data_IF_560826726941
#
_entry.id   IF_560826726941
#
_cell.length_a   1.000
_cell.length_b   1.000
_cell.length_c   1.000
_cell.angle_alpha   90.00
_cell.angle_beta   90.00
_cell.angle_gamma   90.00
#
_symmetry.space_group_name_H-M   'P 1'
#
loop_
_entity.id
_entity.type
_entity.pdbx_description
1 polymer ?
#
# COMPACT_ATOMS: atom_id res chain seq x y z
N UNK A 1 8.45 -8.13 -1.12
CA UNK A 1 7.78 -6.56 -0.85
C UNK A 1 7.65 -5.98 -2.35
N UNK A 2 6.49 -5.38 -2.68
CA UNK A 2 6.66 -4.35 -3.75
C UNK A 2 6.44 -3.08 -3.08
N UNK A 3 7.36 -2.28 -3.79
CA UNK A 3 6.64 -0.54 -4.00
C UNK A 3 6.63 0.17 -5.26
N UNK A 4 6.50 1.51 -4.96
CA UNK A 4 7.10 2.36 -6.18
C UNK A 4 8.11 2.99 -6.44
N UNK A 5 8.60 3.66 -7.83
CA UNK A 5 10.00 3.23 -8.12
C UNK A 5 9.56 4.53 -9.71
N UNK A 6 10.49 5.92 -9.37
CA UNK A 6 10.03 6.67 -10.46
C UNK A 6 10.23 7.95 -10.45
N UNK A 7 10.34 8.68 -11.41
CA UNK A 7 10.79 10.37 -11.63
C UNK A 7 9.80 11.01 -12.65
N UNK A 8 8.67 10.70 -13.03
CA UNK A 8 8.10 10.83 -14.70
C UNK A 8 6.53 11.27 -14.23
N UNK A 9 6.24 12.56 -14.66
CA UNK A 9 5.27 12.83 -15.18
C UNK A 9 3.85 11.85 -14.58
N UNK A 10 4.30 10.48 -15.36
CA UNK A 10 3.25 9.86 -15.00
C UNK A 10 3.16 9.12 -13.78
N UNK A 11 4.24 9.25 -12.73
CA UNK A 11 4.11 8.86 -11.19
C UNK A 11 5.11 8.21 -10.82
N UNK A 12 5.14 7.16 -11.24
CA UNK A 12 6.10 5.82 -10.97
C UNK A 12 5.26 4.10 -11.26
N UNK A 13 6.70 3.37 -11.49
CA UNK A 13 6.01 1.96 -11.57
C UNK A 13 6.09 1.07 -9.97
N UNK A 14 5.64 -0.17 -10.17
CA UNK A 14 6.24 -0.73 -9.41
C UNK A 14 7.19 -1.92 -9.75
N UNK A 15 7.76 -2.03 -8.64
CA UNK A 15 9.16 -2.90 -8.44
C UNK A 15 8.86 -3.55 -6.93
N UNK A 16 9.58 -4.90 -7.30
CA UNK A 16 9.73 -5.79 -6.07
C UNK A 16 10.61 -6.02 -5.66
N UNK A 17 10.80 -6.46 -4.45
CA UNK A 17 12.23 -7.06 -3.79
C UNK A 17 12.38 -8.20 -2.72
N UNK A 18 13.29 -8.57 -2.33
CA UNK A 18 13.05 -9.14 -1.05
C UNK A 18 12.97 -8.53 0.13
N UNK A 19 12.35 -8.97 1.20
CA UNK A 19 11.94 -8.20 2.32
C UNK A 19 13.34 -7.88 2.71
N UNK A 20 14.06 -9.06 3.00
CA UNK A 20 15.96 -9.17 3.12
C UNK A 20 16.63 -7.69 2.27
N UNK A 21 15.98 -7.43 1.24
CA UNK A 21 16.95 -6.58 0.47
C UNK A 21 17.50 -7.80 -0.75
N UNK A 22 18.42 -6.96 -1.59
CA UNK A 22 18.84 -7.77 -2.79
C UNK A 22 18.50 -7.23 -3.83
N UNK A 23 18.67 -7.76 -5.19
CA UNK A 23 18.06 -7.46 -6.64
C UNK A 23 16.63 -6.96 -6.67
N UNK A 24 16.38 -5.91 -7.45
CA UNK A 24 14.98 -5.04 -7.54
C UNK A 24 14.43 -5.63 -8.91
N UNK A 25 13.67 -6.16 -8.93
CA UNK A 25 12.83 -6.55 -10.55
C UNK A 25 11.73 -5.33 -10.53
N UNK A 26 11.80 -4.84 -11.95
CA UNK A 26 10.74 -4.26 -11.89
C UNK A 26 9.02 -5.09 -12.45
N UNK A 27 7.92 -5.10 -11.78
CA UNK A 27 6.83 -5.06 -12.70
C UNK A 27 6.00 -5.04 -13.39
N UNK A 28 6.10 -3.81 -13.46
CA UNK A 28 4.87 -2.64 -14.45
C UNK A 28 6.24 -2.04 -15.32
N UNK A 29 5.53 -1.87 -16.53
CA UNK A 29 6.40 -0.97 -17.38
C UNK A 29 5.16 -0.06 -18.23
N UNK A 30 4.79 0.59 -17.56
CA UNK A 30 3.03 1.48 -18.59
C UNK A 30 3.83 2.87 -18.64
N UNK A 31 2.92 3.89 -19.55
CA UNK A 31 2.86 5.02 -19.80
C UNK A 31 2.03 5.62 -18.31
N UNK A 32 2.02 5.29 -17.69
CA UNK A 32 0.60 6.02 -16.59
C UNK A 32 1.66 5.83 -15.16
N UNK A 33 0.96 6.12 -14.53
CA UNK A 33 1.19 5.83 -13.03
C UNK A 33 0.28 5.09 -12.42
N UNK A 34 1.38 4.28 -11.41
CA UNK A 34 0.85 3.02 -10.51
C UNK A 34 1.38 4.03 -9.24
N UNK A 35 0.62 3.65 -8.21
CA UNK A 35 0.35 3.44 -6.69
C UNK A 35 -0.27 3.04 -5.45
N UNK A 36 -0.10 3.50 -4.49
CA UNK A 36 -1.02 2.68 -3.74
C UNK A 36 -0.85 1.06 -3.54
N UNK A 37 0.28 0.76 -3.73
CA UNK A 37 0.20 -0.94 -4.17
C UNK A 37 -0.40 -1.01 -2.57
N UNK A 38 -1.02 -2.75 -2.37
CA UNK A 38 -1.41 -3.61 -1.41
C UNK A 38 -1.32 -4.78 -1.59
N UNK A 39 -0.45 -5.24 -1.18
CA UNK A 39 -0.07 -7.28 -1.46
C UNK A 39 -1.16 -7.48 -1.01
N UNK A 40 -1.69 -9.12 -1.34
CA UNK A 40 -2.63 -9.60 -0.93
C UNK A 40 -1.90 -10.67 0.58
N UNK A 41 -2.99 -11.03 1.11
CA UNK A 41 -2.48 -11.54 2.49
C UNK A 41 -2.05 -12.96 2.48
N UNK A 42 -1.87 -13.53 1.09
CA UNK A 42 -1.48 -14.16 0.65
C UNK A 42 -0.33 -14.51 -0.04
N UNK A 43 0.55 -13.00 -0.50
CA UNK A 43 1.41 -12.56 -1.42
C UNK A 43 1.65 -12.93 -3.00
N UNK A 44 0.29 -14.08 -3.39
CA UNK A 44 -0.01 -14.17 -4.72
C UNK A 44 -0.31 -13.00 -5.52
N UNK A 45 -0.52 -11.91 -4.83
CA UNK A 45 -1.52 -10.72 -5.83
C UNK A 45 -1.05 -9.60 -4.88
N UNK A 46 -0.92 -8.48 -6.13
CA UNK A 46 -0.87 -6.99 -5.89
C UNK A 46 -2.27 -6.62 -6.29
N UNK A 47 -2.38 -5.12 -5.14
CA UNK A 47 -4.18 -4.55 -6.01
C UNK A 47 -3.25 -2.90 -5.66
N UNK A 48 -3.68 -1.88 -6.96
CA UNK A 48 -2.72 -0.79 -7.01
C UNK A 48 -4.19 0.17 -7.48
N UNK A 49 -3.73 0.90 -7.69
CA UNK A 49 -4.27 2.47 -8.32
C UNK A 49 -3.45 2.50 -9.45
N UNK A 50 -3.66 2.61 -10.74
CA UNK A 50 -3.29 3.20 -12.04
C UNK A 50 -4.08 4.50 -12.22
N UNK A 51 -3.44 5.50 -12.70
CA UNK A 51 -3.87 6.68 -13.41
C UNK A 51 -3.14 7.45 -15.00
N UNK A 52 -3.63 8.52 -15.23
CA UNK A 52 -2.69 8.85 -16.42
C UNK A 52 -1.60 9.75 -15.72
N UNK A 53 -1.58 10.13 -14.66
CA UNK A 53 -0.77 11.40 -14.23
C UNK A 53 -0.86 11.25 -12.46
N UNK A 54 -0.14 11.88 -11.67
CA UNK A 54 -0.42 12.64 -10.37
C UNK A 54 -0.83 14.10 -11.04
N UNK A 55 -0.53 15.02 -11.97
CA UNK A 55 -0.80 15.82 -12.89
C UNK A 55 -2.30 16.23 -14.02
N UNK A 56 -2.54 14.92 -14.40
CA UNK A 56 -4.03 15.06 -14.63
C UNK A 56 -5.24 14.94 -13.83
N UNK A 57 -6.08 15.40 -13.81
CA UNK A 57 -7.45 15.64 -13.52
C UNK A 57 -8.21 14.08 -14.03
N UNK A 58 -7.75 12.78 -14.63
CA UNK A 58 -8.39 12.14 -15.23
C UNK A 58 -8.33 10.80 -13.60
N UNK A 59 -9.76 9.53 -13.53
CA UNK A 59 -9.64 9.68 -12.45
C UNK A 59 -8.60 8.32 -12.26
N UNK A 60 -7.87 7.67 -11.29
CA UNK A 60 -7.32 6.45 -10.93
C UNK A 60 -8.30 5.54 -11.19
N UNK A 61 -8.00 4.45 -11.72
CA UNK A 61 -8.80 3.06 -11.52
C UNK A 61 -7.92 1.98 -10.59
N UNK A 62 -8.60 1.12 -9.87
CA UNK A 62 -8.55 0.30 -8.94
C UNK A 62 -7.89 -1.16 -9.98
N UNK A 63 -6.71 -1.62 -9.94
CA UNK A 63 -6.23 -2.57 -10.60
C UNK A 63 -5.86 -3.55 -9.99
N UNK A 64 -5.65 -5.43 -9.98
CA UNK A 64 -4.97 -6.59 -9.49
C UNK A 64 -4.56 -6.98 -10.64
N UNK A 65 -2.73 -7.45 -10.27
CA UNK A 65 -1.99 -7.99 -10.98
C UNK A 65 -1.75 -9.47 -9.68
N UNK A 66 -1.87 -10.61 -10.74
CA UNK A 66 -1.25 -11.72 -10.03
C UNK A 66 0.22 -12.01 -10.31
N UNK A 67 0.72 -11.71 -9.69
CA UNK A 67 2.51 -11.66 -9.46
C UNK A 67 2.86 -13.21 -9.82
N UNK A 68 2.53 -14.37 -10.02
CA UNK A 68 2.97 -15.56 -10.96
C UNK A 68 3.23 -15.35 -11.83
N UNK A 69 1.73 -14.78 -12.97
CA UNK A 69 1.08 -15.11 -14.30
C UNK A 69 1.30 -13.65 -14.64
N UNK A 70 1.38 -12.57 -14.58
CA UNK A 70 1.71 -11.40 -14.47
C UNK A 70 0.13 -10.59 -15.14
N UNK A 71 -0.86 -11.66 -14.74
CA UNK A 71 -2.51 -11.33 -15.49
C UNK A 71 -2.77 -10.24 -14.33
N UNK A 72 -3.24 -8.66 -15.60
CA UNK A 72 -3.85 -7.88 -15.03
C UNK A 72 -5.33 -8.15 -15.23
N UNK A 73 -6.09 -7.56 -14.12
CA UNK A 73 -7.54 -6.91 -14.26
C UNK A 73 -8.10 -5.58 -13.45
N UNK A 74 -8.69 -4.46 -13.93
CA UNK A 74 -9.38 -3.35 -13.69
C UNK A 74 -10.64 -4.01 -12.87
N UNK A 75 -10.61 -3.15 -11.66
CA UNK A 75 -11.77 -3.41 -11.25
C UNK A 75 -12.75 -2.38 -11.03
N UNK A 76 -13.97 -2.65 -11.65
CA UNK A 76 -14.98 -1.68 -11.68
C UNK A 76 -15.48 -1.64 -10.74
N UNK A 77 -15.88 0.14 -10.21
CA UNK A 77 -16.28 0.79 -9.11
C UNK A 77 -17.57 1.62 -9.75
N UNK A 78 -18.60 1.31 -8.86
CA UNK A 78 -20.42 1.50 -9.37
C UNK A 78 -20.07 2.92 -10.01
N UNK A 79 -20.89 3.59 -10.50
CA UNK A 79 -21.25 4.85 -11.16
C UNK A 79 -21.27 5.65 -9.81
N UNK A 80 -20.84 7.07 -10.38
CA UNK A 80 -20.66 7.97 -8.71
C UNK A 80 -19.63 7.84 -7.37
N UNK A 81 -18.77 6.64 -7.46
CA UNK A 81 -18.29 6.62 -6.71
C UNK A 81 -16.73 7.65 -5.90
N UNK A 82 -16.50 8.10 -7.84
CA UNK A 82 -15.79 9.49 -7.51
C UNK A 82 -14.31 8.55 -7.64
N UNK A 83 -13.20 9.23 -7.51
CA UNK A 83 -11.50 9.03 -7.74
C UNK A 83 -11.40 8.03 -6.58
N UNK A 84 -10.66 6.66 -6.99
CA UNK A 84 -9.67 5.57 -5.79
C UNK A 84 -8.67 6.38 -5.54
N UNK A 85 -8.79 6.77 -3.99
CA UNK A 85 -7.98 6.90 -3.51
C UNK A 85 -6.68 6.03 -2.61
N UNK A 86 -7.24 5.36 -1.67
CA UNK A 86 -7.07 3.99 -1.63
C UNK A 86 -7.18 2.41 -1.87
N UNK A 87 -6.56 1.00 -2.20
CA UNK A 87 -6.67 0.23 -2.05
C UNK A 87 -6.33 -0.76 -1.17
N UNK A 88 -6.85 -1.72 -0.28
CA UNK A 88 -6.44 -2.91 0.48
C UNK A 88 -6.98 -4.17 0.12
N UNK A 89 -6.62 -5.16 1.13
CA UNK A 89 -7.07 -6.50 1.21
C UNK A 89 -8.11 -6.49 2.12
N UNK A 90 -8.87 -7.13 2.16
CA UNK A 90 -9.73 -7.78 3.62
C UNK A 90 -8.90 -8.92 3.50
N UNK A 91 -9.45 -9.33 5.17
CA UNK A 91 -8.13 -10.43 5.71
C UNK A 91 -8.19 -11.64 5.11
N UNK A 92 -9.75 -11.81 4.37
CA UNK A 92 -9.97 -13.62 4.30
C UNK A 92 -9.30 -13.58 2.34
N UNK A 93 -8.68 -12.53 1.92
CA UNK A 93 -7.79 -12.40 0.93
C UNK A 93 -9.24 -12.77 -0.53
N UNK A 94 -9.76 -12.57 -0.26
CA UNK A 94 -10.82 -12.89 -1.36
C UNK A 94 -11.69 -11.60 -2.09
N UNK A 95 -11.52 -10.58 -1.38
CA UNK A 95 -12.47 -9.40 -1.29
C UNK A 95 -11.23 -8.08 -1.11
N UNK A 96 -11.54 -6.97 -2.23
CA UNK A 96 -10.72 -5.94 -2.19
C UNK A 96 -11.31 -4.58 -1.20
N UNK A 97 -11.10 -4.37 -0.18
CA UNK A 97 -11.43 -2.37 0.36
C UNK A 97 -10.82 -1.54 -0.66
N UNK A 98 -11.95 -0.45 -1.30
CA UNK A 98 -11.53 0.59 -1.50
C UNK A 98 -11.86 1.66 -1.24
N UNK A 99 -10.79 2.74 -0.62
CA UNK A 99 -11.62 3.86 -0.31
C UNK A 99 -11.86 5.04 -1.72
N UNK A 100 -12.98 5.46 -2.07
CA UNK A 100 -12.79 6.79 -3.00
C UNK A 100 -13.34 7.71 -2.12
N UNK A 101 -13.63 9.01 -3.32
CA UNK A 101 -14.05 10.16 -3.17
C UNK A 101 -14.89 9.78 -2.01
N UNK A 102 -16.82 9.05 -2.39
CA UNK A 102 -17.98 9.22 -2.13
C UNK A 102 -18.06 8.42 -1.29
N UNK A 103 -16.74 7.05 -0.50
CA UNK A 103 -16.81 6.34 0.19
C UNK A 103 -16.27 5.30 0.50
N UNK A 104 -16.38 4.24 0.90
CA UNK A 104 -15.81 2.50 0.95
C UNK A 104 -16.62 1.77 0.44
N UNK A 105 -15.89 0.96 -0.81
CA UNK A 105 -16.55 -0.23 -1.71
C UNK A 105 -15.99 -1.29 -0.92
N UNK A 106 -16.64 -2.56 -1.33
CA UNK A 106 -15.89 -3.90 -1.41
C UNK A 106 -15.95 -4.58 -2.31
N UNK A 107 -15.43 -4.73 -3.14
CA UNK A 107 -15.35 -6.02 -4.51
C UNK A 107 -14.56 -6.96 -4.35
N UNK A 108 -15.00 -7.85 -5.09
CA UNK A 108 -14.26 -9.31 -5.18
C UNK A 108 -12.75 -8.99 -5.95
N UNK A 109 -12.12 -10.15 -5.31
CA UNK A 109 -10.96 -9.84 -5.74
C UNK A 109 -10.59 -10.80 -7.16
N UNK A 110 -10.16 -10.41 -8.09
CA UNK A 110 -9.88 -11.97 -9.12
C UNK A 110 -9.20 -13.14 -8.64
N UNK A 111 -9.48 -14.41 -9.22
CA UNK A 111 -10.12 -14.11 -10.09
C UNK A 111 -12.00 -14.09 -10.59
N UNK A 112 -12.43 -14.32 -9.38
CA UNK A 112 -13.51 -13.98 -8.63
C UNK A 112 -14.55 -12.66 -10.14
N UNK A 113 -15.28 -12.62 -10.17
CA UNK A 113 -16.13 -10.96 -11.11
C UNK A 113 -17.22 -10.78 -10.07
N UNK A 114 -17.84 -9.58 -10.11
CA UNK A 114 -18.93 -9.21 -9.16
C UNK A 114 -18.74 -7.45 -9.78
N UNK A 115 -19.84 -6.68 -9.16
CA UNK A 115 -19.52 -5.23 -9.24
C UNK A 115 -18.97 -4.96 -7.47
N UNK A 116 -18.16 -4.14 -7.41
CA UNK A 116 -18.18 -3.59 -6.21
C UNK A 116 -19.54 -2.43 -5.75
N UNK A 117 -19.36 -2.81 -4.24
CA UNK A 117 -20.57 -2.39 -3.34
C UNK A 117 -20.47 -1.72 -2.36
N UNK A 118 -21.14 -0.93 -2.03
CA UNK A 118 -20.94 0.29 -0.29
C UNK A 118 -20.74 -0.64 0.43
N UNK A 119 -20.04 -0.42 1.43
CA UNK A 119 -19.62 -0.89 2.30
C UNK A 119 -20.78 -0.13 3.40
N UNK A 120 -21.21 -0.76 4.29
CA UNK A 120 -22.49 -0.08 5.13
C UNK A 120 -21.61 0.08 6.49
N UNK A 121 -22.20 1.24 7.18
CA UNK A 121 -21.91 1.42 8.88
C UNK A 121 -20.75 0.65 9.36
N UNK A 122 -21.87 -0.27 9.64
CA UNK A 122 -21.56 -2.00 10.54
C UNK A 122 -20.51 -2.31 10.15
N UNK A 123 -19.92 -1.76 8.97
CA UNK A 123 -18.31 -2.89 8.00
C UNK A 123 -17.40 -1.76 8.02
N UNK A 124 -17.35 -0.48 8.37
CA UNK A 124 -16.56 0.55 8.32
C UNK A 124 -15.49 0.79 9.25
N UNK A 125 -15.41 -0.10 9.97
CA UNK A 125 -14.20 -0.56 10.95
C UNK A 125 -12.93 -1.28 10.64
N UNK A 126 -13.59 -2.60 9.91
CA UNK A 126 -12.97 -3.51 9.42
C UNK A 126 -12.65 -2.42 8.10
N UNK A 127 -13.21 -2.02 7.47
CA UNK A 127 -12.71 -1.81 5.89
C UNK A 127 -11.43 -0.90 6.03
N UNK A 128 -11.82 0.51 7.16
CA UNK A 128 -10.77 1.46 7.68
C UNK A 128 -9.07 0.77 8.24
N UNK A 129 -9.63 -0.91 8.72
CA UNK A 129 -8.32 -1.88 9.20
C UNK A 129 -7.47 -2.12 8.14
N UNK A 130 -8.18 -2.51 7.06
CA UNK A 130 -7.95 -3.05 5.87
C UNK A 130 -7.18 -1.98 4.86
N UNK A 131 -7.20 -0.65 4.81
CA UNK A 131 -6.33 0.71 4.54
C UNK A 131 -5.24 0.73 5.40
N UNK A 132 -5.02 0.46 6.43
CA UNK A 132 -4.21 0.94 7.40
C UNK A 132 -3.23 -0.06 8.06
N UNK A 133 -2.15 0.98 8.15
CA UNK A 133 -0.73 -0.01 8.21
C UNK A 133 -1.08 -0.01 9.81
N UNK A 134 -1.60 -1.18 10.40
CA UNK A 134 -1.74 -1.67 11.69
C UNK A 134 -0.30 -1.84 12.25
N UNK A 135 0.21 -1.50 13.46
CA UNK A 135 1.11 -1.55 14.35
C UNK A 135 1.24 -2.95 15.35
N UNK A 136 1.92 -3.71 15.78
CA UNK A 136 1.75 -4.82 16.59
C UNK A 136 0.87 -5.53 16.88
N UNK A 137 0.64 -6.56 17.36
CA UNK A 137 -0.02 -7.88 17.22
C UNK A 137 -0.32 -8.34 18.79
N UNK A 138 -1.83 -7.96 19.37
CA UNK A 138 -2.55 -7.03 18.70
C UNK A 138 -2.39 -6.37 18.12
N UNK A 139 -3.15 -5.14 17.26
CA UNK A 139 -2.67 -3.70 17.01
C UNK A 139 -2.90 -3.07 18.39
N UNK A 140 -1.79 -1.99 18.48
CA UNK A 140 -2.24 -0.96 19.79
C UNK A 140 -2.31 0.39 18.65
N UNK A 141 -1.77 0.23 17.69
CA UNK A 141 -1.77 2.03 16.38
C UNK A 141 -1.56 1.62 14.70
N UNK A 142 -1.40 2.46 14.84
CA UNK A 142 -1.77 2.64 12.89
C UNK A 142 -0.46 3.71 12.46
N UNK A 143 0.06 4.09 11.42
CA UNK A 143 0.55 4.60 11.12
C UNK A 143 -0.24 5.59 9.99
N UNK A 144 -0.01 7.37 10.24
CA UNK A 144 -0.30 8.02 9.44
C UNK A 144 0.63 9.37 8.46
N UNK A 145 0.03 10.03 8.21
CA UNK A 145 0.85 11.08 7.75
C UNK A 145 0.87 12.36 8.88
N UNK A 146 1.98 12.81 9.35
CA UNK A 146 1.93 14.00 9.90
C UNK A 146 1.57 15.54 9.26
N UNK A 147 1.46 16.64 10.33
CA UNK A 147 1.25 17.46 9.33
C UNK A 147 1.84 17.77 7.84
N UNK A 148 2.71 17.56 8.57
CA UNK A 148 3.88 17.86 6.82
C UNK A 148 3.55 16.37 6.52
N UNK A 149 3.29 15.97 5.29
CA UNK A 149 2.83 14.88 4.66
C UNK A 149 3.93 14.08 4.07
N UNK A 150 4.93 15.01 4.05
CA UNK A 150 6.24 13.96 4.03
C UNK A 150 6.73 13.40 4.58
N UNK A 151 6.55 13.49 6.39
CA UNK A 151 7.04 12.54 7.72
C UNK A 151 5.78 11.91 7.45
N UNK A 152 6.58 10.99 8.59
CA UNK A 152 5.72 9.86 9.11
C UNK A 152 5.06 9.91 10.44
N UNK A 153 3.94 9.38 10.96
CA UNK A 153 3.57 9.47 12.45
C UNK A 153 3.03 7.97 12.64
N UNK A 154 2.87 8.12 13.90
CA UNK A 154 2.27 6.99 14.30
C UNK A 154 1.13 7.38 15.59
N UNK A 155 -0.16 6.77 15.13
CA UNK A 155 -1.34 7.63 16.65
C UNK A 155 -2.06 5.88 17.13
N UNK A 156 -1.59 5.79 17.89
CA UNK A 156 -2.28 5.08 18.92
C UNK A 156 -3.96 4.81 19.10
N UNK A 157 -4.70 4.22 19.90
CA UNK A 157 -6.33 4.37 19.93
C UNK A 157 -6.89 5.94 20.97
N UNK A 158 -6.10 6.48 21.48
CA UNK A 158 -6.35 7.55 21.93
C UNK A 158 -5.58 8.81 22.38
N UNK A 159 -4.49 8.75 21.77
CA UNK A 159 -3.30 9.43 21.46
C UNK A 159 -2.91 10.29 20.11
N UNK A 160 -2.31 11.69 20.48
CA UNK A 160 -2.10 12.59 19.61
C UNK A 160 -1.20 11.83 18.81
N UNK A 161 -1.47 12.24 17.18
CA UNK A 161 -0.09 11.53 16.63
C UNK A 161 1.22 11.83 16.61
N UNK A 162 2.02 11.02 17.02
CA UNK A 162 3.63 11.58 17.10
C UNK A 162 4.56 10.75 16.05
N UNK A 163 5.75 11.76 16.01
CA UNK A 163 6.44 11.83 14.86
C UNK A 163 7.22 10.18 14.88
N UNK A 164 7.32 9.42 13.90
CA UNK A 164 7.96 8.44 13.59
C UNK A 164 9.31 8.32 12.96
N UNK A 165 9.21 9.19 11.76
CA UNK A 165 10.36 9.53 10.71
C UNK A 165 10.31 10.83 10.00
N UNK A 166 11.17 11.90 9.67
CA UNK A 166 11.12 12.59 9.17
C UNK A 166 11.63 12.29 7.54
N UNK A 167 10.74 12.89 6.52
CA UNK A 167 10.76 12.38 4.85
C UNK A 167 10.73 10.87 4.53
N UNK A 168 9.94 10.42 5.53
CA UNK A 168 8.85 9.16 4.99
C UNK A 168 7.60 9.28 4.68
N UNK A 169 6.87 9.27 3.80
CA UNK A 169 5.66 9.61 3.77
C UNK A 169 4.69 8.58 3.86
N UNK A 170 4.99 6.95 4.16
CA UNK A 170 4.23 6.16 3.93
C UNK A 170 5.63 5.06 4.63
N UNK A 171 4.66 3.99 5.07
CA UNK A 171 4.90 2.72 5.61
C UNK A 171 4.33 1.16 5.27
N UNK A 172 5.01 -0.09 5.43
CA UNK A 172 4.46 -1.06 5.34
C UNK A 172 4.83 -1.36 7.28
N UNK A 173 3.80 -2.61 7.38
CA UNK A 173 3.89 -3.39 8.18
C UNK A 173 4.88 -4.50 7.58
N UNK A 174 5.37 -4.57 8.94
CA UNK A 174 6.94 -5.58 8.38
C UNK A 174 7.05 -6.30 9.72
N UNK A 175 6.04 -7.60 9.23
CA UNK A 175 5.78 -8.78 10.38
C UNK A 175 4.81 -8.00 11.50
N UNK A 176 5.53 -8.65 12.51
CA UNK A 176 4.47 -8.61 14.02
C UNK A 176 4.98 -7.61 14.95
N UNK A 177 6.30 -7.12 14.34
CA UNK A 177 6.91 -6.57 15.74
C UNK A 177 8.11 -5.28 15.01
N UNK A 178 7.76 -5.29 13.74
CA UNK A 178 8.80 -3.78 12.83
C UNK A 178 7.57 -3.11 11.80
N UNK A 179 8.06 -2.16 11.48
CA UNK A 179 7.79 -1.52 10.33
C UNK A 179 8.67 -0.56 9.58
N UNK A 180 8.29 -0.67 8.40
CA UNK A 180 9.39 -0.17 7.52
C UNK A 180 9.09 0.70 6.72
N UNK A 181 9.73 1.22 6.13
CA UNK A 181 9.72 3.26 5.19
C UNK A 181 10.96 3.40 4.48
N UNK A 182 10.87 4.17 3.44
CA UNK A 182 11.84 5.07 2.35
C UNK A 182 12.10 6.42 3.33
N UNK A 183 13.52 6.65 3.12
CA UNK A 183 13.93 8.23 3.89
C UNK A 183 14.90 8.07 2.42
N UNK A 184 14.34 8.64 1.34
CA UNK A 184 14.99 9.61 -0.13
C UNK A 184 15.24 7.78 -1.02
N UNK A 185 16.10 7.45 -0.84
CA UNK A 185 16.66 6.06 -1.70
C UNK A 185 16.51 4.27 -0.61
N UNK A 186 16.74 4.96 0.80
CA UNK A 186 17.35 4.08 2.13
C UNK A 186 15.43 3.69 2.36
N UNK A 187 15.33 2.24 2.49
CA UNK A 187 14.92 1.69 2.89
C UNK A 187 15.60 0.75 4.56
N UNK A 188 14.37 1.37 5.38
CA UNK A 188 14.71 1.38 6.85
C UNK A 188 13.70 0.43 7.64
N UNK A 189 14.13 -0.49 8.59
CA UNK A 189 12.90 -1.22 9.18
C UNK A 189 13.24 -1.06 10.32
N UNK A 190 12.02 -0.35 11.28
CA UNK A 190 12.19 -0.27 12.69
C UNK A 190 11.82 -1.08 13.27
N UNK A 191 12.38 -1.78 14.42
CA UNK A 191 11.73 -1.94 15.41
C UNK A 191 10.69 -1.42 16.10
N UNK A 192 8.96 -2.34 16.64
CA UNK A 192 8.30 -1.22 17.34
C UNK A 192 8.67 -1.74 18.53
N UNK A 193 8.93 -2.53 19.31
CA UNK A 193 9.76 -2.62 21.00
C UNK A 193 11.23 -1.84 20.73
N UNK A 194 12.15 -2.77 22.07
CA UNK A 194 13.38 -2.64 21.88
C UNK A 194 13.94 -2.82 20.97
N UNK A 195 15.27 -2.52 20.20
CA UNK A 195 15.85 -2.50 18.81
C UNK A 195 16.56 -1.68 18.37
N UNK A 196 17.48 -1.76 17.74
CA UNK A 196 17.59 -0.73 16.56
C UNK A 196 17.51 -0.64 15.03
N UNK A 197 17.24 0.19 14.59
CA UNK A 197 16.61 0.41 13.17
C UNK A 197 17.88 -0.19 12.37
N UNK A 198 17.64 -1.31 11.34
CA UNK A 198 17.86 -0.96 10.47
C UNK A 198 17.92 -1.17 8.84
N UNK A 199 19.15 -0.71 8.25
CA UNK A 199 18.72 -0.52 6.22
C UNK A 199 19.01 -2.04 5.81
N UNK A 200 18.13 -1.89 4.92
CA UNK A 200 17.35 -2.96 3.88
C UNK A 200 18.40 -2.49 2.21
N UNK A 201 19.31 -3.23 2.42
CA UNK A 201 20.08 -3.03 1.08
C UNK A 201 19.34 -3.22 -0.11
N UNK A 202 19.05 -2.77 -1.02
CA UNK A 202 18.63 -2.91 -2.10
C UNK A 202 19.71 -2.50 -3.74
N UNK A 203 20.05 -3.98 -4.37
CA UNK A 203 20.46 -3.46 -5.20
C UNK A 203 19.62 -2.87 -6.88
N UNK A 204 20.54 -1.84 -7.09
CA UNK A 204 19.90 -0.86 -8.33
C UNK A 204 18.39 -0.92 -8.07
N UNK A 205 17.94 0.36 -7.14
CA UNK A 205 16.35 1.08 -7.01
C UNK A 205 16.76 1.56 -7.43
N UNK A 206 15.33 1.80 -8.10
CA UNK A 206 14.60 2.62 -8.94
C UNK A 206 14.66 4.15 -8.06
N UNK A 207 14.58 5.37 -9.24
CA UNK A 207 14.85 6.78 -8.00
C UNK A 207 13.41 6.57 -7.27
N UNK A 208 13.57 7.50 -6.85
CA UNK A 208 12.48 7.63 -5.64
C UNK A 208 11.75 6.61 -5.12
N UNK A 209 12.09 5.14 -4.60
CA UNK A 209 11.21 4.47 -3.82
C UNK A 209 11.02 4.75 -2.96
N UNK A 210 9.47 4.70 -2.75
CA UNK A 210 8.19 4.47 -1.73
C UNK A 210 6.86 4.00 -1.82
N UNK A 211 5.89 3.85 -1.05
CA UNK A 211 4.73 3.40 -0.87
C UNK A 211 4.77 1.58 -0.80
N UNK A 212 5.91 1.33 -0.06
CA UNK A 212 5.96 0.08 0.44
C UNK A 212 5.31 -0.99 0.82
N UNK A 213 4.65 -2.14 0.61
CA UNK A 213 3.90 -3.17 0.61
C UNK A 213 4.58 -4.43 1.02
N UNK A 214 4.66 -5.47 2.09
CA UNK A 214 5.12 -6.05 2.48
C UNK A 214 4.51 -7.72 2.87
N UNK A 215 4.12 -8.95 2.24
CA UNK A 215 3.94 -10.13 2.41
C UNK A 215 4.81 -10.42 4.06
N UNK A 216 4.55 -10.35 4.73
CA UNK A 216 5.03 -10.89 6.08
C UNK A 216 5.19 -12.47 6.37
N UNK A 217 4.46 -13.47 5.31
CA UNK A 217 4.33 -14.53 5.64
C UNK A 217 3.22 -15.21 6.68
N UNK A 218 2.58 -15.96 6.37
CA UNK A 218 1.56 -16.50 7.67
C UNK A 218 3.05 -17.29 8.53
N UNK A 219 2.76 -16.68 10.09
CA UNK A 219 3.67 -17.45 11.38
C UNK A 219 2.98 -18.54 11.39
#
# INVERSE_FOLDING_TARGET
MIFVGGQGRAGGDLFAALASGGEVVPLTYTNVGEMRPALSPDGGAVAFLRGASLSDSAPSSVWVMNLLSGAEREVSLPGGAGAPARVGWAEEGRSLVVAAENGLYRAPAPPARGSAEVIPPAGRAEAESALAVLLGTPAFGRTVACEDPSDLCVVGDTGAPALLAKGAGEAARWGGDSVGYFIGDMLLVRPLGPGRERRVRLEGPPARPREPTVFAGRR
#
